data_IF_155326417572
#
_entry.id   IF_155326417572
#
_cell.length_a   1.000
_cell.length_b   1.000
_cell.length_c   1.000
_cell.angle_alpha   90.00
_cell.angle_beta   90.00
_cell.angle_gamma   90.00
#
_symmetry.space_group_name_H-M   'P 1'
#
loop_
_entity.id
_entity.type
_entity.pdbx_description
1 polymer ?
#
# COMPACT_ATOMS: atom_id res chain seq x y z
N UNK A 1 -4.89 -12.00 20.73
CA UNK A 1 -4.53 -12.70 19.50
C UNK A 1 -3.14 -12.07 19.20
N UNK A 2 -2.03 -12.30 19.44
CA UNK A 2 -0.76 -12.13 19.00
C UNK A 2 -0.22 -10.95 18.25
N UNK A 3 -0.95 -11.02 16.72
CA UNK A 3 -1.16 -10.77 15.74
C UNK A 3 -2.30 -10.06 15.16
N UNK A 4 -3.10 -9.26 16.28
CA UNK A 4 -4.66 -8.92 15.83
C UNK A 4 -4.74 -7.92 15.02
N UNK A 5 -3.52 -7.27 15.14
CA UNK A 5 -3.11 -5.62 15.07
C UNK A 5 -2.27 -5.35 14.25
N UNK A 6 -1.35 -6.90 13.31
CA UNK A 6 -0.42 -7.06 12.46
C UNK A 6 -0.90 -6.38 10.97
N UNK A 7 -0.11 -6.34 10.14
CA UNK A 7 -0.16 -5.62 8.89
C UNK A 7 0.79 -6.79 7.99
N UNK A 8 1.02 -7.16 7.12
CA UNK A 8 1.74 -7.76 5.55
C UNK A 8 1.61 -6.56 4.62
N UNK A 9 2.98 -6.79 4.17
CA UNK A 9 3.90 -5.70 3.13
C UNK A 9 4.87 -6.39 2.25
N UNK A 10 4.86 -5.67 1.54
CA UNK A 10 5.71 -5.86 0.21
C UNK A 10 6.06 -4.76 -0.63
N UNK A 11 7.63 -4.59 -0.92
CA UNK A 11 8.11 -3.45 -2.07
C UNK A 11 7.67 -4.35 -3.63
N UNK A 12 7.01 -3.45 -4.19
CA UNK A 12 6.73 -3.60 -5.60
C UNK A 12 7.78 -3.04 -6.51
N UNK A 13 8.40 -3.97 -7.36
CA UNK A 13 9.40 -3.82 -8.60
C UNK A 13 10.75 -3.31 -7.98
N UNK A 14 10.93 -3.17 -6.39
CA UNK A 14 11.85 -2.88 -6.00
C UNK A 14 12.11 -3.54 -4.70
N UNK A 15 13.26 -4.52 -4.22
CA UNK A 15 14.16 -5.11 -2.75
C UNK A 15 14.48 -3.42 -2.38
N UNK A 16 13.50 -3.50 -0.88
CA UNK A 16 14.56 -2.39 0.17
C UNK A 16 15.06 -3.02 1.28
N UNK A 17 16.16 -2.69 1.92
CA UNK A 17 17.02 -3.00 2.72
C UNK A 17 16.02 -2.84 4.45
N UNK A 18 16.36 -3.82 4.92
CA UNK A 18 15.45 -3.92 6.14
C UNK A 18 15.83 -2.69 7.20
N UNK A 19 16.82 -2.36 7.40
CA UNK A 19 17.51 -0.85 7.93
C UNK A 19 16.36 0.42 7.60
N UNK A 20 15.92 0.53 6.24
CA UNK A 20 15.71 2.02 5.49
C UNK A 20 14.15 1.50 5.58
N UNK A 21 13.66 0.39 5.31
CA UNK A 21 12.68 -0.16 5.73
C UNK A 21 11.52 0.43 7.01
N UNK A 22 12.61 -0.23 8.31
CA UNK A 22 12.46 -0.03 9.92
C UNK A 22 12.53 1.98 10.15
N UNK A 23 13.86 2.41 9.60
CA UNK A 23 13.68 3.52 9.93
C UNK A 23 12.75 4.60 8.92
N UNK A 24 12.23 4.42 8.11
CA UNK A 24 11.10 5.20 7.45
C UNK A 24 9.96 4.97 7.98
N UNK A 25 9.79 3.62 7.73
CA UNK A 25 8.20 3.76 8.00
C UNK A 25 7.83 3.78 10.07
N UNK A 26 8.83 3.34 10.85
CA UNK A 26 8.63 3.22 11.88
C UNK A 26 8.39 4.87 12.42
N UNK A 27 9.29 5.66 11.11
CA UNK A 27 8.92 7.35 12.00
C UNK A 27 8.07 7.81 11.02
N UNK A 28 7.30 7.11 10.02
CA UNK A 28 6.00 7.46 9.59
C UNK A 28 4.74 7.41 10.52
N UNK A 29 4.59 6.49 11.03
CA UNK A 29 3.81 5.81 11.62
C UNK A 29 3.71 6.05 12.78
N UNK A 30 4.88 6.07 13.44
CA UNK A 30 5.40 6.57 15.03
C UNK A 30 3.51 7.37 15.42
N UNK A 31 3.54 8.40 14.81
CA UNK A 31 2.68 9.43 15.17
C UNK A 31 1.38 8.49 15.48
N UNK A 32 0.56 7.79 15.31
CA UNK A 32 -0.58 6.30 15.24
C UNK A 32 -0.08 5.97 16.06
N UNK A 33 1.04 5.35 16.67
CA UNK A 33 1.16 4.48 17.51
C UNK A 33 2.54 4.24 17.81
N UNK A 34 3.27 2.54 18.43
CA UNK A 34 4.57 1.97 18.34
C UNK A 34 3.99 0.76 17.02
N UNK A 35 4.93 0.98 16.50
CA UNK A 35 4.92 0.15 15.34
C UNK A 35 6.84 -0.77 15.52
N UNK A 36 6.47 -2.24 15.46
CA UNK A 36 7.65 -3.07 15.34
C UNK A 36 7.62 -3.62 13.80
N UNK A 37 8.65 -3.41 12.93
CA UNK A 37 8.81 -3.70 12.00
C UNK A 37 9.67 -5.39 11.96
N UNK A 38 9.24 -6.31 11.49
CA UNK A 38 9.80 -7.94 11.42
C UNK A 38 9.98 -8.33 9.66
N UNK A 39 11.25 -8.61 9.63
CA UNK A 39 11.47 -9.03 8.12
C UNK A 39 10.65 -10.83 8.09
N UNK A 40 10.07 -11.09 6.62
CA UNK A 40 9.45 -12.04 6.53
C UNK A 40 10.01 -12.46 5.48
N UNK A 41 10.03 -13.94 4.78
CA UNK A 41 10.57 -14.42 3.69
C UNK A 41 10.15 -13.60 2.84
N UNK A 42 10.81 -14.08 1.43
CA UNK A 42 10.97 -13.27 -0.31
C UNK A 42 10.52 -11.91 -0.01
N UNK A 43 10.93 -11.28 0.99
CA UNK A 43 11.05 -9.82 0.65
C UNK A 43 9.99 -9.30 1.23
N UNK A 44 8.98 -10.02 2.23
CA UNK A 44 8.13 -9.81 2.80
C UNK A 44 8.88 -8.63 4.09
N UNK A 45 7.43 -8.48 4.49
CA UNK A 45 7.19 -7.73 6.19
C UNK A 45 6.38 -7.67 6.96
N UNK A 46 6.17 -7.43 8.17
CA UNK A 46 5.25 -7.98 9.42
C UNK A 46 5.40 -6.83 10.01
N UNK A 47 4.77 -5.87 10.15
CA UNK A 47 4.44 -4.80 11.22
C UNK A 47 3.28 -4.75 12.34
N UNK A 48 3.86 -4.86 13.12
CA UNK A 48 2.88 -5.15 14.38
C UNK A 48 2.82 -3.72 15.17
N UNK A 49 1.22 -3.68 15.17
CA UNK A 49 0.78 -2.29 15.57
C UNK A 49 -0.06 -2.35 16.89
N UNK A 50 0.36 -1.00 17.81
CA UNK A 50 -0.12 -1.66 19.48
C UNK A 50 -1.24 -1.81 19.36
N UNK A 51 -2.25 -1.24 18.57
CA UNK A 51 -3.40 -1.15 18.50
C UNK A 51 -4.46 -0.92 16.91
N UNK A 52 -5.68 -1.04 16.92
CA UNK A 52 -6.68 -1.59 15.98
C UNK A 52 -6.74 -0.09 15.27
N UNK A 53 -6.76 1.09 15.75
CA UNK A 53 -6.83 2.39 15.48
C UNK A 53 -5.76 2.64 14.59
N UNK A 54 -4.47 2.40 15.11
CA UNK A 54 -3.05 2.32 14.30
C UNK A 54 -3.08 2.19 13.25
N UNK A 55 -3.71 0.83 13.31
CA UNK A 55 -3.65 -0.37 12.03
C UNK A 55 -4.56 -0.17 10.61
N UNK A 56 -6.07 1.18 11.23
CA UNK A 56 -6.62 1.49 10.58
C UNK A 56 -6.17 2.49 9.92
N UNK A 57 -5.77 3.74 10.43
CA UNK A 57 -4.75 5.15 10.15
C UNK A 57 -3.81 4.64 9.13
N UNK A 58 -2.84 3.70 9.65
CA UNK A 58 -1.50 3.31 8.22
C UNK A 58 -2.19 2.70 7.46
N UNK A 59 -3.05 2.04 7.10
CA UNK A 59 -4.28 1.34 6.03
C UNK A 59 -4.35 2.45 5.01
N UNK A 60 -5.45 3.28 5.33
CA UNK A 60 -6.54 4.39 4.95
C UNK A 60 -5.54 5.71 4.53
N UNK A 61 -4.43 5.74 4.90
CA UNK A 61 -3.41 6.79 4.88
C UNK A 61 -2.39 6.62 3.83
N UNK A 62 -2.65 5.49 3.55
CA UNK A 62 -1.44 4.84 2.27
C UNK A 62 -1.52 5.66 1.15
N UNK A 63 -0.93 5.02 -0.47
CA UNK A 63 -0.06 4.22 -0.42
C UNK A 63 1.80 4.79 0.41
N UNK A 64 2.19 3.72 0.85
CA UNK A 64 3.19 4.31 1.57
C UNK A 64 4.48 3.98 0.34
N UNK A 65 5.64 5.02 0.90
CA UNK A 65 6.68 4.75 -0.16
C UNK A 65 8.22 5.01 0.52
N UNK A 66 9.14 4.02 -0.04
CA UNK A 66 10.10 3.76 0.45
C UNK A 66 11.30 4.36 -0.64
N UNK A 67 12.13 5.07 -0.64
CA UNK A 67 13.37 5.05 -1.59
C UNK A 67 12.76 4.82 -2.90
N UNK A 68 12.19 4.98 -3.44
CA UNK A 68 10.93 5.30 -5.05
C UNK A 68 10.08 3.97 -4.74
N UNK A 69 10.02 2.87 -4.15
CA UNK A 69 9.62 1.97 -3.96
C UNK A 69 8.17 1.88 -3.17
N UNK A 70 6.55 1.32 -3.58
CA UNK A 70 5.72 1.33 -2.94
C UNK A 70 5.19 -0.24 -2.65
N UNK A 71 4.92 0.27 -0.89
CA UNK A 71 4.59 -0.87 0.26
C UNK A 71 3.21 -1.34 -0.63
N UNK A 72 2.79 -2.65 -0.95
CA UNK A 72 1.68 -3.28 -0.77
C UNK A 72 1.59 -3.45 0.30
N UNK A 73 0.24 -3.20 0.90
CA UNK A 73 0.17 -3.59 2.62
C UNK A 73 -1.46 -4.39 2.53
N UNK A 74 -1.25 -5.11 3.56
CA UNK A 74 -3.08 -5.80 3.92
C UNK A 74 -2.63 -6.11 5.19
N UNK A 75 -3.93 -6.19 6.04
CA UNK A 75 -4.10 -6.93 7.02
C UNK A 75 -3.98 -8.25 6.93
N UNK A 76 -2.89 -8.62 8.11
CA UNK A 76 -2.84 -10.04 8.70
C UNK A 76 -3.74 -10.51 8.87
N UNK A 77 -4.37 -12.00 8.63
CA UNK A 77 -4.94 -12.59 8.35
C UNK A 77 -4.58 -14.40 9.29
N UNK A 78 -5.12 -14.93 10.22
CA UNK A 78 -4.93 -16.30 10.39
C UNK A 78 -4.61 -17.27 9.50
N UNK A 79 -3.71 -18.13 8.70
CA UNK A 79 -4.07 -18.92 8.11
C UNK A 79 -2.90 -18.38 6.39
N UNK A 80 -2.57 -17.25 6.94
CA UNK A 80 -1.98 -16.20 5.85
C UNK A 80 -0.72 -16.58 5.21
N UNK A 81 -0.13 -17.08 4.62
CA UNK A 81 1.44 -17.28 4.20
C UNK A 81 2.18 -15.78 3.73
N UNK A 82 3.21 -15.56 4.06
CA UNK A 82 4.16 -15.12 4.38
C UNK A 82 4.52 -14.50 2.67
N UNK A 83 4.06 -14.46 2.03
CA UNK A 83 3.66 -14.76 0.08
C UNK A 83 3.70 -13.74 -0.78
N UNK A 84 4.26 -13.10 -1.61
CA UNK A 84 3.73 -12.22 -2.87
C UNK A 84 2.52 -12.33 -2.96
N UNK A 85 2.27 -13.88 -3.02
CA UNK A 85 1.25 -14.39 -3.95
C UNK A 85 -0.44 -14.07 -2.78
N UNK A 86 0.29 -14.01 -1.85
CA UNK A 86 -1.09 -13.85 -1.06
C UNK A 86 -1.54 -12.46 -1.63
N UNK A 87 -1.50 -11.27 -2.33
CA UNK A 87 -1.58 -10.17 -2.34
C UNK A 87 -2.12 -10.08 -3.78
N UNK A 88 -3.85 -10.46 -4.24
CA UNK A 88 -4.43 -9.98 -5.00
C UNK A 88 -3.71 -9.33 -5.64
N UNK A 89 -3.82 -9.66 -7.27
CA UNK A 89 -3.40 -9.24 -8.58
C UNK A 89 -2.93 -7.77 -8.20
N UNK A 90 -2.08 -6.65 -8.07
CA UNK A 90 -2.04 -5.40 -8.38
C UNK A 90 -2.22 -5.55 -9.72
N UNK A 91 -3.82 -4.27 -10.08
CA UNK A 91 -3.64 -3.97 -11.32
C UNK A 91 -2.74 -3.35 -11.77
N UNK A 92 -1.83 -3.90 -13.00
CA UNK A 92 -0.82 -3.05 -14.28
C UNK A 92 -2.06 -2.21 -14.94
N UNK A 93 -2.25 -1.22 -15.12
CA UNK A 93 -2.67 -0.43 -16.04
C UNK A 93 -1.79 0.10 -16.82
N UNK A 94 -2.56 -0.36 -18.08
CA UNK A 94 -1.25 0.50 -19.79
C UNK A 94 -0.73 1.34 -19.73
N UNK A 95 0.55 1.54 -19.90
CA UNK A 95 0.35 3.17 -20.45
C UNK A 95 -0.02 4.06 -20.96
N UNK A 96 -0.64 3.32 -22.23
CA UNK A 96 -2.09 4.09 -22.75
C UNK A 96 -3.07 4.47 -22.22
N UNK A 97 -3.55 3.77 -21.24
CA UNK A 97 -4.64 4.43 -20.17
C UNK A 97 -4.26 5.44 -19.05
N UNK A 98 -2.98 5.44 -18.88
CA UNK A 98 -2.47 6.41 -17.91
C UNK A 98 -2.81 7.89 -18.26
N UNK A 99 -4.01 8.28 -18.99
CA UNK A 99 -4.73 9.49 -19.15
C UNK A 99 -6.03 9.67 -18.21
N UNK A 100 -6.37 11.29 -18.10
CA UNK A 100 -7.77 11.33 -17.23
C UNK A 100 -8.67 10.52 -17.69
N UNK A 101 -9.13 9.95 -19.37
CA UNK A 101 -10.21 9.24 -19.40
C UNK A 101 -9.61 7.54 -18.85
N UNK A 102 -8.77 7.32 -19.42
CA UNK A 102 -8.07 6.18 -19.23
C UNK A 102 -8.13 5.50 -17.68
N UNK A 103 -7.48 6.53 -16.97
CA UNK A 103 -8.14 5.87 -15.63
C UNK A 103 -9.28 6.13 -14.81
N UNK A 104 -10.53 7.35 -15.41
CA UNK A 104 -11.53 6.89 -15.26
C UNK A 104 -12.11 5.97 -15.71
N UNK A 105 -11.86 4.95 -16.52
CA UNK A 105 -12.61 4.35 -17.53
C UNK A 105 -11.93 2.84 -16.38
N UNK A 106 -10.87 2.66 -16.09
CA UNK A 106 -10.63 1.71 -15.21
C UNK A 106 -11.40 1.39 -13.89
N UNK A 107 -11.05 2.59 -13.41
CA UNK A 107 -11.33 3.32 -12.00
C UNK A 107 -13.48 3.04 -11.96
N UNK A 108 -14.09 2.92 -13.19
CA UNK A 108 -15.11 2.96 -13.11
C UNK A 108 -15.95 1.14 -13.30
N UNK A 109 -14.72 0.45 -13.01
CA UNK A 109 -15.15 -0.86 -12.91
C UNK A 109 -15.27 -1.07 -11.52
N UNK A 110 -14.96 -0.35 -10.47
CA UNK A 110 -14.98 -0.03 -8.95
C UNK A 110 -16.28 0.41 -8.20
N UNK A 111 -16.65 1.72 -9.49
CA UNK A 111 -17.49 2.38 -8.55
C UNK A 111 -17.53 3.78 -9.97
N UNK A 112 -18.07 4.76 -9.24
CA UNK A 112 -17.66 6.50 -9.80
C UNK A 112 -16.87 6.91 -9.35
N UNK A 113 -16.48 7.41 -10.83
CA UNK A 113 -14.78 8.18 -10.39
C UNK A 113 -14.93 9.64 -9.59
N UNK A 114 -14.89 10.00 -9.06
CA UNK A 114 -15.03 11.39 -8.51
C UNK A 114 -13.87 12.64 -8.63
N UNK A 115 -12.62 12.43 -8.31
CA UNK A 115 -11.76 13.23 -8.44
C UNK A 115 -10.63 12.68 -8.61
N UNK A 116 -9.60 13.17 -9.08
CA UNK A 116 -7.65 12.43 -8.97
C UNK A 116 -6.83 13.58 -8.36
N UNK A 117 -6.09 13.14 -7.93
CA UNK A 117 -5.01 14.04 -7.01
C UNK A 117 -4.33 14.72 -8.43
N UNK A 118 -3.28 15.90 -7.88
CA UNK A 118 -2.61 16.84 -9.03
C UNK A 118 -1.90 15.87 -9.21
N UNK A 119 -0.99 15.23 -9.22
CA UNK A 119 -0.29 14.23 -9.61
C UNK A 119 -0.02 13.73 -10.55
N UNK A 120 -1.57 12.55 -10.34
CA UNK A 120 -2.41 11.55 -11.35
C UNK A 120 -2.34 12.45 -12.16
N UNK A 121 -3.42 13.53 -12.12
CA UNK A 121 -3.93 14.42 -13.58
C UNK A 121 -2.85 15.35 -13.93
N UNK A 122 -1.38 15.60 -13.46
CA UNK A 122 -0.53 15.72 -14.44
C UNK A 122 0.11 15.50 -15.17
N UNK A 123 0.01 13.17 -15.04
CA UNK A 123 0.92 12.40 -15.74
C UNK A 123 2.22 12.45 -15.41
N UNK A 124 2.87 13.42 -14.63
CA UNK A 124 4.10 13.54 -14.12
C UNK A 124 4.61 11.92 -13.30
N UNK A 125 3.87 11.03 -13.15
CA UNK A 125 4.32 9.89 -12.49
C UNK A 125 3.48 8.53 -12.68
N UNK A 126 3.86 7.90 -13.54
CA UNK A 126 3.04 6.52 -13.80
C UNK A 126 3.38 5.47 -13.22
N UNK A 127 3.86 5.80 -11.80
CA UNK A 127 4.37 4.32 -10.91
C UNK A 127 2.83 3.94 -9.90
N UNK A 128 2.11 5.11 -9.67
CA UNK A 128 0.78 4.90 -9.03
C UNK A 128 -0.74 6.07 -9.82
N UNK A 129 -1.19 5.65 -9.54
CA UNK A 129 -2.77 6.45 -9.52
C UNK A 129 -3.51 6.81 -8.44
N UNK A 130 -3.71 8.24 -8.01
CA UNK A 130 -4.60 8.24 -6.83
C UNK A 130 -5.84 8.79 -7.10
N UNK A 131 -7.52 7.94 -6.98
CA UNK A 131 -8.52 8.67 -7.61
C UNK A 131 -9.63 7.97 -6.18
N UNK A 132 -10.42 9.19 -6.00
CA UNK A 132 -11.44 9.13 -5.10
C UNK A 132 -12.93 8.53 -6.06
N UNK A 133 -13.28 7.40 -5.66
CA UNK A 133 -14.16 6.65 -6.49
C UNK A 133 -15.36 6.37 -5.14
N UNK A 134 -16.34 6.51 -5.47
CA UNK A 134 -17.58 6.71 -5.01
C UNK A 134 -18.14 4.74 -5.27
N UNK A 135 -17.92 4.11 -4.25
CA UNK A 135 -18.23 2.53 -4.44
C UNK A 135 -19.77 2.27 -4.82
N UNK A 136 -19.91 0.98 -5.62
CA UNK A 136 -21.14 0.60 -6.01
C UNK A 136 -21.76 -0.43 -4.93
#
# INVERSE_FOLDING_TARGET
KKWSNALVGYFVGKRISFKAVKEQLEKKWKKWGGVSVITGDNGTFLFKLDNSAARDLVLSNGPWEVWGAYLALRQWEEGMSLSKDSFSSIPVIPAELWTKPGLSYVASALGVPLCMDAATTAGNRLSFARMCIEMK
#
